data_IF_128804991956
#
_entry.id   IF_128804991956
#
_cell.length_a   1.000
_cell.length_b   1.000
_cell.length_c   1.000
_cell.angle_alpha   90.00
_cell.angle_beta   90.00
_cell.angle_gamma   90.00
#
_symmetry.space_group_name_H-M   'P 1'
#
loop_
_entity.id
_entity.type
_entity.pdbx_description
1 polymer ?
#
# COMPACT_ATOMS: atom_id res chain seq x y z
N UNK A 1 48.14 -36.39 9.02
CA UNK A 1 46.88 -35.77 10.01
C UNK A 1 46.87 -34.26 9.90
N UNK A 2 48.10 -33.63 9.64
CA UNK A 2 48.16 -32.51 10.02
C UNK A 2 48.17 -31.69 8.83
N UNK A 3 47.78 -32.22 7.26
CA UNK A 3 47.50 -31.65 5.73
C UNK A 3 45.34 -31.43 6.38
N UNK A 4 44.95 -32.16 6.11
CA UNK A 4 42.83 -32.32 6.55
C UNK A 4 42.82 -31.25 7.48
N UNK A 5 43.88 -30.74 8.84
CA UNK A 5 43.23 -29.55 9.87
C UNK A 5 43.57 -28.56 8.85
N UNK A 6 44.44 -28.19 7.69
CA UNK A 6 44.50 -26.95 7.07
C UNK A 6 43.08 -26.26 5.94
N UNK A 7 43.08 -27.59 5.39
CA UNK A 7 41.78 -27.72 4.45
C UNK A 7 40.69 -27.12 5.55
N UNK A 8 40.17 -27.73 6.51
CA UNK A 8 38.67 -28.05 7.17
C UNK A 8 38.94 -25.98 7.92
N UNK A 9 40.45 -25.78 8.55
CA UNK A 9 40.41 -24.34 8.76
C UNK A 9 40.02 -23.13 7.75
N UNK A 10 40.84 -23.47 6.74
CA UNK A 10 40.03 -22.68 5.28
C UNK A 10 39.09 -22.64 5.01
N UNK A 11 38.23 -23.55 5.40
CA UNK A 11 36.63 -23.86 4.62
C UNK A 11 35.90 -23.35 5.66
N UNK A 12 36.00 -23.15 6.99
CA UNK A 12 35.38 -22.63 8.25
C UNK A 12 35.70 -21.19 8.16
N UNK A 13 36.60 -20.50 7.50
CA UNK A 13 37.56 -19.16 7.45
C UNK A 13 36.45 -18.55 6.27
N UNK A 14 35.96 -19.12 5.13
CA UNK A 14 35.31 -18.85 4.04
C UNK A 14 34.03 -18.61 4.27
N UNK A 15 33.36 -19.85 5.56
CA UNK A 15 32.05 -19.73 5.92
C UNK A 15 31.97 -18.29 6.66
N UNK A 16 32.74 -18.08 7.27
CA UNK A 16 32.52 -17.11 8.34
C UNK A 16 32.68 -15.87 7.58
N UNK A 17 33.01 -15.40 6.09
CA UNK A 17 33.24 -14.31 5.62
C UNK A 17 31.94 -14.31 4.88
N UNK A 18 31.32 -15.43 4.31
CA UNK A 18 30.01 -15.11 3.34
C UNK A 18 28.91 -14.81 3.94
N UNK A 19 29.26 -15.39 5.82
CA UNK A 19 27.86 -15.43 6.58
C UNK A 19 28.25 -14.06 7.29
N UNK A 20 28.70 -12.78 6.71
CA UNK A 20 28.90 -11.81 7.37
C UNK A 20 28.54 -10.90 6.59
N UNK A 21 27.86 -11.00 5.69
CA UNK A 21 27.66 -10.11 4.14
C UNK A 21 25.37 -9.53 4.63
N UNK A 22 25.18 -9.93 5.84
CA UNK A 22 23.82 -9.82 5.98
C UNK A 22 24.13 -7.85 6.41
N UNK A 23 23.43 -7.17 5.95
CA UNK A 23 23.61 -5.91 6.09
C UNK A 23 22.67 -5.46 7.49
N UNK A 24 23.78 -4.92 8.19
CA UNK A 24 23.01 -4.98 9.81
C UNK A 24 22.07 -3.83 9.23
N UNK A 25 20.70 -4.21 9.96
CA UNK A 25 20.00 -3.22 9.96
C UNK A 25 20.17 -1.40 10.45
N UNK A 26 19.75 -0.61 9.05
CA UNK A 26 20.59 0.76 9.68
C UNK A 26 19.24 1.31 10.72
N UNK A 27 20.23 1.55 12.03
CA UNK A 27 19.78 2.50 12.74
C UNK A 27 19.87 3.96 12.30
N UNK A 28 18.61 3.99 12.34
CA UNK A 28 18.35 5.60 11.70
C UNK A 28 18.61 6.88 12.98
N UNK A 29 19.24 7.58 13.41
CA UNK A 29 19.50 8.27 14.10
C UNK A 29 18.06 8.95 14.60
N UNK A 30 17.57 8.89 16.19
CA UNK A 30 16.48 9.54 16.72
C UNK A 30 17.44 11.05 16.80
N UNK A 31 16.07 11.94 15.79
CA UNK A 31 16.20 13.24 15.82
C UNK A 31 14.67 13.59 15.86
N UNK A 32 14.38 14.27 17.65
CA UNK A 32 13.03 14.86 17.53
C UNK A 32 11.42 14.72 17.34
N UNK A 33 10.99 14.25 16.11
CA UNK A 33 9.94 13.88 15.92
C UNK A 33 9.44 12.46 15.83
N UNK A 34 8.22 11.75 16.09
CA UNK A 34 7.78 10.37 15.97
C UNK A 34 7.55 10.10 14.65
N UNK A 35 8.65 9.86 13.74
CA UNK A 35 8.47 8.95 12.74
C UNK A 35 9.02 7.77 12.80
N UNK A 36 7.76 7.26 12.56
CA UNK A 36 7.81 5.28 12.48
C UNK A 36 8.00 5.42 10.89
N UNK A 37 9.21 4.08 11.05
CA UNK A 37 9.57 3.17 9.69
C UNK A 37 9.28 2.09 9.92
N UNK A 38 8.60 1.87 8.82
CA UNK A 38 8.50 0.26 8.71
C UNK A 38 9.33 -0.39 7.59
N UNK A 39 10.36 -1.64 7.84
CA UNK A 39 10.77 -2.08 6.78
C UNK A 39 9.85 -2.80 6.23
N UNK A 40 9.29 -2.79 4.90
CA UNK A 40 8.26 -3.60 4.65
C UNK A 40 9.02 -5.47 3.87
N UNK A 41 9.92 -4.59 2.73
CA UNK A 41 10.88 -5.85 2.31
C UNK A 41 12.16 -5.57 2.28
N UNK A 42 13.09 -6.37 2.88
CA UNK A 42 14.22 -6.66 3.06
C UNK A 42 14.94 -7.58 1.88
N UNK A 43 14.52 -8.03 1.00
CA UNK A 43 15.10 -8.74 0.44
C UNK A 43 14.37 -9.02 -1.11
N UNK A 44 14.31 -8.45 -2.48
CA UNK A 44 14.32 -7.70 -3.44
C UNK A 44 13.70 -8.66 -4.30
N UNK A 45 14.37 -9.80 -4.16
CA UNK A 45 14.00 -11.27 -4.67
C UNK A 45 12.59 -12.10 -4.22
N UNK A 46 12.05 -11.24 -3.57
CA UNK A 46 11.18 -11.98 -2.75
C UNK A 46 9.68 -11.17 -2.68
N UNK A 47 8.41 -11.47 -3.89
CA UNK A 47 7.49 -10.46 -3.24
C UNK A 47 6.77 -10.74 -2.13
N UNK A 48 6.87 -9.96 -1.48
CA UNK A 48 6.00 -9.47 -0.34
C UNK A 48 4.37 -10.31 -0.54
N UNK A 49 3.81 -11.19 -0.14
CA UNK A 49 2.24 -11.44 -0.09
C UNK A 49 1.68 -10.53 0.13
N UNK A 50 1.60 -8.88 0.24
CA UNK A 50 1.10 -7.91 0.71
C UNK A 50 1.21 -6.49 -0.16
N UNK A 51 1.55 -7.09 -0.96
CA UNK A 51 1.71 -5.57 -2.41
C UNK A 51 0.51 -4.56 -2.27
N UNK A 52 0.73 -3.69 -2.62
CA UNK A 52 0.19 -2.63 -3.45
C UNK A 52 -0.22 -2.46 -4.56
N UNK A 53 -1.20 -2.34 -5.40
CA UNK A 53 -1.26 -2.31 -6.47
C UNK A 53 -0.54 -1.29 -7.50
N UNK A 54 -0.62 -1.52 -8.43
CA UNK A 54 -0.03 0.02 -9.18
C UNK A 54 -1.22 0.58 -9.05
N UNK A 55 -2.31 0.92 -8.30
CA UNK A 55 -3.02 2.32 -8.04
C UNK A 55 -2.68 3.02 -6.73
N UNK A 56 -1.57 1.77 -5.80
CA UNK A 56 -1.21 2.21 -4.58
C UNK A 56 -2.33 1.88 -3.37
N UNK A 57 -2.83 1.29 -3.77
CA UNK A 57 -3.92 0.81 -2.74
C UNK A 57 -3.73 -0.85 -2.17
N UNK A 58 -3.31 -0.84 -1.02
CA UNK A 58 -2.58 -1.36 0.38
C UNK A 58 -3.80 -2.63 0.10
N UNK A 59 -3.83 -3.96 -0.62
CA UNK A 59 -4.72 -5.12 0.06
C UNK A 59 -3.89 -5.81 0.99
N UNK A 60 -4.22 -4.77 2.16
CA UNK A 60 -4.47 -5.20 3.24
C UNK A 60 -5.95 -4.96 4.08
N UNK A 61 -6.47 -6.46 3.74
CA UNK A 61 -7.74 -6.34 4.69
C UNK A 61 -7.33 -7.04 5.66
N UNK A 62 -7.50 -6.05 6.57
CA UNK A 62 -7.14 -6.11 8.20
C UNK A 62 -7.97 -6.93 8.97
N UNK A 63 -7.91 -8.16 8.74
CA UNK A 63 -8.48 -9.37 9.65
C UNK A 63 -9.57 -9.72 8.90
N UNK A 64 -9.92 -9.61 7.33
CA UNK A 64 -11.21 -10.28 6.65
C UNK A 64 -12.43 -9.87 7.10
N UNK A 65 -12.57 -8.68 7.88
CA UNK A 65 -14.11 -8.36 8.39
C UNK A 65 -14.51 -7.82 6.59
N UNK A 66 -15.91 -7.15 7.26
CA UNK A 66 -16.53 -6.57 6.06
C UNK A 66 -15.84 -5.07 5.76
N UNK A 67 -15.47 -4.90 4.73
CA UNK A 67 -14.91 -3.77 4.06
C UNK A 67 -15.30 -3.18 3.41
N UNK A 68 -15.20 -1.49 3.47
CA UNK A 68 -15.71 -0.53 2.16
C UNK A 68 -14.84 -0.05 2.08
N UNK A 69 -14.15 0.01 0.97
CA UNK A 69 -13.65 1.33 0.67
C UNK A 69 -13.36 2.57 -0.52
N UNK A 70 -13.21 3.44 -0.43
CA UNK A 70 -13.44 4.83 -1.43
C UNK A 70 -11.85 5.48 -1.51
N UNK A 71 -11.11 5.43 -2.58
CA UNK A 71 -10.32 6.09 -2.81
C UNK A 71 -9.99 7.07 -4.27
N UNK A 72 -9.45 8.11 -4.17
CA UNK A 72 -9.37 8.87 -4.89
C UNK A 72 -7.92 9.01 -5.35
N UNK A 73 -7.46 8.43 -6.55
CA UNK A 73 -5.95 8.58 -6.64
C UNK A 73 -5.58 9.28 -7.46
N UNK A 74 -4.39 9.74 -7.70
CA UNK A 74 -3.45 10.40 -8.76
C UNK A 74 -2.25 9.77 -9.24
N UNK A 75 -1.77 9.84 -10.52
CA UNK A 75 -0.74 8.95 -10.24
C UNK A 75 0.33 10.04 -11.76
N UNK A 76 1.31 10.77 -11.67
CA UNK A 76 1.86 11.35 -12.02
C UNK A 76 2.97 10.85 -13.69
N UNK A 77 3.24 10.73 -14.19
CA UNK A 77 4.23 10.08 -15.47
C UNK A 77 4.81 10.94 -15.74
N UNK A 78 5.58 11.45 -16.43
CA UNK A 78 6.16 12.21 -17.47
C UNK A 78 5.84 13.41 -17.39
N UNK A 79 5.59 14.34 -16.80
CA UNK A 79 5.06 15.20 -15.87
C UNK A 79 3.11 15.44 -16.03
N UNK A 80 2.77 14.66 -16.89
CA UNK A 80 1.02 14.36 -17.15
C UNK A 80 0.51 13.42 -15.87
N UNK A 81 -0.37 13.91 -15.43
CA UNK A 81 -1.35 13.86 -14.30
C UNK A 81 -2.44 12.89 -14.42
N UNK A 82 -2.80 11.81 -14.11
CA UNK A 82 -3.74 11.34 -14.52
C UNK A 82 -4.57 10.63 -13.23
N UNK A 83 -6.01 10.52 -12.92
CA UNK A 83 -6.97 10.65 -11.87
C UNK A 83 -7.51 9.37 -12.21
N UNK A 84 -7.97 8.73 -11.14
CA UNK A 84 -8.18 7.27 -10.90
C UNK A 84 -9.35 7.39 -9.62
N UNK A 85 -10.92 7.04 -9.74
CA UNK A 85 -11.74 6.63 -9.04
C UNK A 85 -11.72 5.61 -8.67
N UNK A 86 -11.72 5.18 -7.56
CA UNK A 86 -12.50 3.28 -7.02
C UNK A 86 -13.05 3.22 -5.77
N UNK A 87 -14.47 2.68 -6.08
CA UNK A 87 -14.85 2.13 -4.63
C UNK A 87 -14.90 0.83 -4.64
N UNK A 88 -14.87 -0.12 -3.54
CA UNK A 88 -15.10 -0.98 -3.74
C UNK A 88 -16.10 -1.37 -1.96
N UNK A 89 -16.78 -2.72 -2.05
CA UNK A 89 -17.44 -3.52 -0.74
C UNK A 89 -17.03 -4.86 -0.80
N UNK A 90 -16.75 -5.65 0.05
CA UNK A 90 -16.30 -6.71 0.48
C UNK A 90 -17.30 -7.14 1.78
N UNK A 91 -17.75 -8.49 1.62
CA UNK A 91 -18.11 -9.17 2.88
C UNK A 91 -18.21 -10.68 2.63
N UNK A 92 -17.03 -10.63 3.91
CA UNK A 92 -16.31 -12.07 4.40
C UNK A 92 -17.29 -12.90 4.99
N UNK A 93 -17.03 -14.07 4.57
CA UNK A 93 -17.80 -15.79 5.12
C UNK A 93 -17.03 -16.19 6.20
N UNK A 94 -16.77 -15.50 7.85
CA UNK A 94 -15.93 -16.25 8.76
C UNK A 94 -16.23 -17.52 8.78
N UNK A 95 -17.10 -18.59 8.23
CA UNK A 95 -17.63 -19.77 8.18
C UNK A 95 -16.71 -20.81 7.00
N UNK A 96 -16.52 -19.54 6.32
CA UNK A 96 -15.51 -20.82 4.93
C UNK A 96 -14.17 -19.92 4.71
N UNK A 97 -13.37 -20.34 6.03
CA UNK A 97 -11.77 -19.79 5.70
C UNK A 97 -11.02 -20.59 4.63
N UNK A 98 -10.50 -20.03 3.97
CA UNK A 98 -9.38 -20.66 2.54
C UNK A 98 -8.00 -20.42 2.68
N UNK A 99 -7.11 -21.63 2.86
CA UNK A 99 -6.11 -22.28 3.14
C UNK A 99 -5.17 -22.61 1.81
N UNK A 100 -3.90 -22.41 2.11
CA UNK A 100 -3.18 -22.93 1.37
C UNK A 100 -2.65 -24.02 1.80
N UNK A 101 -2.09 -25.08 0.97
CA UNK A 101 -1.36 -26.21 0.78
C UNK A 101 -0.73 -26.58 1.82
N UNK A 102 0.40 -25.70 2.93
CA UNK A 102 1.26 -25.56 3.84
C UNK A 102 0.20 -25.46 5.63
N UNK A 103 -1.72 -25.42 5.38
CA UNK A 103 -3.17 -24.86 5.69
C UNK A 103 -2.23 -23.76 6.54
N UNK A 104 -1.48 -22.53 5.71
CA UNK A 104 -1.69 -21.24 6.26
C UNK A 104 -2.79 -21.08 5.62
N UNK A 105 -3.81 -20.29 7.12
CA UNK A 105 -5.03 -18.91 6.46
C UNK A 105 -4.79 -18.14 5.49
N UNK A 106 -5.19 -18.25 3.98
CA UNK A 106 -5.09 -17.03 3.37
C UNK A 106 -6.21 -15.89 3.24
N UNK A 107 -7.61 -16.31 3.66
CA UNK A 107 -8.50 -15.47 3.93
C UNK A 107 -10.10 -15.83 3.92
N UNK A 108 -11.25 -15.82 3.83
CA UNK A 108 -12.38 -16.16 3.76
C UNK A 108 -12.81 -16.30 2.96
N UNK A 109 -14.15 -16.80 2.62
CA UNK A 109 -15.11 -16.93 1.26
C UNK A 109 -15.52 -15.61 0.75
N UNK A 110 -16.09 -15.27 0.11
CA UNK A 110 -17.15 -13.89 0.22
C UNK A 110 -18.52 -14.08 0.26
N UNK A 111 -19.45 -13.48 0.55
CA UNK A 111 -20.88 -13.75 -0.11
C UNK A 111 -21.53 -12.54 -0.65
N UNK A 112 -22.21 -12.25 -1.29
CA UNK A 112 -23.05 -11.10 -2.29
C UNK A 112 -23.93 -10.98 -1.96
N UNK A 113 -24.58 -10.62 -0.37
CA UNK A 113 -26.24 -10.87 -0.54
C UNK A 113 -27.28 -9.72 -0.61
N UNK A 114 -26.69 -8.90 -1.77
CA UNK A 114 -27.75 -7.96 -2.12
C UNK A 114 -27.04 -7.36 -3.59
N UNK A 115 -26.72 -5.67 -3.23
CA UNK A 115 -26.63 -4.76 -4.49
C UNK A 115 -25.98 -3.64 -3.09
N UNK A 116 -25.11 -3.29 -4.18
CA UNK A 116 -24.48 -2.10 -3.22
C UNK A 116 -24.02 -0.88 -4.11
N UNK A 117 -24.29 0.08 -3.79
CA UNK A 117 -23.98 1.72 -4.81
C UNK A 117 -23.24 3.02 -4.03
N UNK A 118 -22.42 3.50 -4.65
CA UNK A 118 -21.36 4.01 -4.41
C UNK A 118 -22.30 6.05 -4.84
N UNK A 119 -22.72 6.67 -4.27
CA UNK A 119 -22.89 8.13 -5.19
C UNK A 119 -24.43 8.13 -5.76
N UNK A 120 -25.26 7.02 -5.52
CA UNK A 120 -26.11 6.57 -6.13
C UNK A 120 -25.72 5.52 -7.56
N UNK A 121 -24.79 5.56 -7.88
CA UNK A 121 -24.03 4.37 -8.68
C UNK A 121 -23.83 2.67 -8.20
N UNK A 122 -24.57 2.18 -9.21
CA UNK A 122 -24.44 0.62 -9.16
C UNK A 122 -23.51 -0.08 -9.52
N UNK A 123 -22.30 -0.69 -7.97
CA UNK A 123 -21.01 -1.33 -8.06
C UNK A 123 -21.50 -3.05 -8.69
N UNK A 124 -20.37 -2.99 -9.73
CA UNK A 124 -20.29 -4.41 -10.57
C UNK A 124 -19.54 -5.29 -9.24
N UNK A 125 -20.47 -6.43 -10.00
CA UNK A 125 -19.67 -7.57 -9.21
C UNK A 125 -18.51 -8.38 -9.92
N UNK A 126 -17.07 -8.35 -9.63
CA UNK A 126 -15.86 -8.90 -10.18
C UNK A 126 -15.24 -9.80 -8.99
N UNK A 127 -14.57 -10.75 -9.26
CA UNK A 127 -13.97 -11.84 -9.01
C UNK A 127 -12.92 -11.49 -7.80
N UNK A 128 -12.75 -11.94 -6.17
CA UNK A 128 -11.74 -11.65 -5.47
C UNK A 128 -10.61 -12.38 -5.77
N UNK A 129 -9.81 -11.79 -6.32
CA UNK A 129 -8.33 -12.64 -6.71
C UNK A 129 -7.65 -12.53 -4.91
N UNK A 130 -6.73 -13.43 -4.37
CA UNK A 130 -5.49 -13.04 -3.41
C UNK A 130 -4.63 -13.60 -3.96
N UNK A 131 -3.10 -12.84 -4.77
CA UNK A 131 -1.92 -13.23 -4.73
C UNK A 131 -1.19 -14.20 -3.38
N UNK A 132 -0.60 -15.33 -3.13
CA UNK A 132 -0.35 -15.70 -1.62
C UNK A 132 1.19 -16.44 -2.14
N UNK A 133 1.63 -16.28 -3.64
CA UNK A 133 3.05 -16.29 -3.58
C UNK A 133 3.05 -15.39 -5.09
N UNK A 134 4.14 -15.44 -5.54
CA UNK A 134 5.34 -15.02 -6.61
C UNK A 134 4.34 -15.09 -7.68
N UNK A 135 3.67 -16.36 -8.53
CA UNK A 135 3.13 -17.44 -9.37
C UNK A 135 1.57 -17.66 -8.92
N UNK A 136 1.30 -17.79 -8.08
CA UNK A 136 -0.18 -18.15 -7.64
C UNK A 136 -0.72 -17.31 -6.32
N UNK A 137 -2.42 -17.38 -7.29
CA UNK A 137 -3.54 -16.63 -6.90
C UNK A 137 -4.62 -17.78 -6.31
N UNK A 138 -5.46 -16.84 -5.60
CA UNK A 138 -6.80 -17.66 -5.27
C UNK A 138 -7.75 -16.75 -5.32
N UNK A 139 -8.85 -17.45 -5.62
CA UNK A 139 -9.99 -16.84 -5.83
C UNK A 139 -10.67 -17.00 -4.10
N UNK A 140 -11.14 -15.96 -3.47
CA UNK A 140 -11.86 -15.45 -2.26
C UNK A 140 -13.39 -15.76 -2.51
N UNK A 141 -13.82 -15.04 -4.08
CA UNK A 141 -15.09 -15.39 -4.29
C UNK A 141 -15.40 -14.39 -4.91
N UNK A 142 -16.23 -13.13 -4.82
CA UNK A 142 -16.62 -11.83 -5.41
C UNK A 142 -16.78 -10.97 -4.45
N UNK A 143 -16.65 -9.65 -5.10
CA UNK A 143 -16.49 -7.98 -4.52
C UNK A 143 -17.28 -7.01 -5.24
N UNK A 144 -17.67 -6.35 -4.48
CA UNK A 144 -18.78 -5.09 -5.40
C UNK A 144 -17.63 -3.98 -5.57
N UNK A 145 -17.67 -3.49 -6.71
CA UNK A 145 -16.48 -2.41 -7.17
C UNK A 145 -17.34 -1.69 -8.28
N UNK A 146 -16.83 -0.38 -8.31
CA UNK A 146 -16.63 1.29 -9.02
C UNK A 146 -15.17 1.30 -9.50
N UNK A 147 -14.84 1.32 -10.83
CA UNK A 147 -13.33 1.70 -11.28
C UNK A 147 -13.39 2.36 -12.08
N UNK A 148 -13.00 3.57 -11.95
CA UNK A 148 -12.59 4.82 -13.48
C UNK A 148 -11.23 5.01 -13.60
N UNK A 149 -10.33 4.72 -14.27
CA UNK A 149 -8.98 5.40 -14.73
C UNK A 149 -9.12 6.33 -15.77
N UNK A 150 -8.51 7.18 -15.58
CA UNK A 150 -8.06 8.03 -16.66
C UNK A 150 -9.21 8.71 -17.64
N UNK A 151 -10.44 8.92 -16.96
CA UNK A 151 -11.78 8.80 -17.69
C UNK A 151 -12.88 7.88 -17.89
N UNK A 152 -12.14 6.75 -18.41
CA UNK A 152 -12.73 5.58 -18.68
C UNK A 152 -12.92 4.30 -17.99
N UNK A 153 -14.44 3.77 -17.69
CA UNK A 153 -14.46 3.00 -16.62
C UNK A 153 -15.84 3.16 -16.44
N UNK A 154 -16.22 2.91 -15.24
CA UNK A 154 -17.36 2.87 -14.48
C UNK A 154 -17.68 4.40 -14.08
N UNK A 155 -18.55 5.16 -14.13
CA UNK A 155 -19.09 6.62 -14.21
C UNK A 155 -18.74 7.17 -12.53
N UNK A 156 -18.42 6.19 -11.99
CA UNK A 156 -17.87 6.65 -10.44
C UNK A 156 -17.23 8.08 -10.29
N UNK A 157 -17.04 8.87 -10.01
CA UNK A 157 -16.15 9.82 -9.74
C UNK A 157 -16.17 10.10 -7.79
N UNK A 158 -14.64 10.29 -7.85
CA UNK A 158 -14.19 10.32 -6.15
C UNK A 158 -13.92 11.89 -6.18
N UNK A 159 -14.80 12.79 -5.16
CA UNK A 159 -14.53 13.98 -4.70
C UNK A 159 -13.76 13.98 -3.65
N UNK A 160 -12.57 14.91 -3.86
CA UNK A 160 -11.95 14.94 -2.46
C UNK A 160 -12.27 16.00 -1.81
N UNK A 161 -12.57 15.97 -0.32
CA UNK A 161 -13.11 16.77 0.71
C UNK A 161 -14.92 16.82 0.66
N UNK A 162 -15.21 15.90 0.39
CA UNK A 162 -16.41 15.70 0.13
C UNK A 162 -17.13 14.51 0.80
N UNK A 163 -18.21 13.89 0.76
CA UNK A 163 -18.64 12.63 1.21
C UNK A 163 -19.38 11.92 -0.32
N UNK A 164 -18.90 10.26 -0.12
CA UNK A 164 -19.35 9.37 -0.62
C UNK A 164 -20.97 8.99 0.10
N UNK A 165 -22.06 8.92 -0.54
CA UNK A 165 -22.74 7.92 0.15
C UNK A 165 -22.84 6.56 -0.10
N UNK A 166 -23.06 5.88 0.44
CA UNK A 166 -22.47 4.34 0.30
C UNK A 166 -24.23 3.67 0.96
N UNK A 167 -24.74 3.13 -0.50
CA UNK A 167 -25.71 2.29 -0.02
C UNK A 167 -25.79 0.46 -0.03
N UNK A 168 -26.20 0.06 0.89
CA UNK A 168 -26.56 -1.51 0.86
C UNK A 168 -27.96 -1.79 0.74
N UNK A 169 -28.63 -2.30 -0.44
CA UNK A 169 -29.79 -3.02 -0.32
C UNK A 169 -29.45 -4.98 -0.61
N UNK A 170 -29.69 -5.25 0.85
CA UNK A 170 -30.07 -6.79 0.89
C UNK A 170 -30.74 -7.49 0.67
N UNK A 171 -30.83 -8.39 0.16
CA UNK A 171 -32.18 -9.64 -0.42
C UNK A 171 -33.17 -9.64 0.60
N UNK A 172 -32.82 -9.72 2.09
CA UNK A 172 -34.18 -10.17 3.20
C UNK A 172 -33.87 -8.89 4.24
N UNK A 173 -33.22 -8.05 3.76
CA UNK A 173 -33.33 -6.94 5.59
C UNK A 173 -34.05 -5.26 4.51
N UNK A 174 -33.91 -4.87 5.31
CA UNK A 174 -34.16 -3.16 5.09
C UNK A 174 -32.48 -2.55 4.30
N UNK A 175 -32.70 -1.39 3.37
CA UNK A 175 -31.41 -1.14 3.06
C UNK A 175 -30.63 -0.08 3.88
N UNK A 176 -29.17 0.06 3.88
CA UNK A 176 -28.33 0.28 5.07
C UNK A 176 -27.64 1.54 3.78
N UNK A 177 -27.96 2.90 4.27
CA UNK A 177 -27.03 3.81 3.92
C UNK A 177 -26.03 4.70 4.89
N UNK A 178 -25.04 5.36 4.63
CA UNK A 178 -24.43 6.27 5.39
C UNK A 178 -23.07 6.79 4.91
N UNK A 179 -23.26 8.06 4.75
CA UNK A 179 -21.90 8.72 4.44
C UNK A 179 -20.66 8.82 4.71
N UNK A 180 -19.89 8.02 3.49
CA UNK A 180 -18.26 8.39 3.85
C UNK A 180 -17.36 9.23 3.45
N UNK A 181 -16.92 10.01 4.77
CA UNK A 181 -15.86 11.36 4.47
C UNK A 181 -14.56 11.13 3.63
N UNK A 182 -14.62 12.34 3.00
CA UNK A 182 -13.32 11.75 1.92
C UNK A 182 -12.05 12.49 2.48
N UNK A 183 -11.18 12.49 2.75
CA UNK A 183 -9.68 13.46 2.62
C UNK A 183 -9.26 14.42 1.81
N UNK A 184 -9.00 15.68 1.78
CA UNK A 184 -8.46 16.52 1.43
C UNK A 184 -6.92 15.91 0.39
N UNK A 185 -7.30 16.19 -0.97
CA UNK A 185 -6.49 16.11 -1.73
C UNK A 185 -5.14 16.06 -1.89
N UNK A 186 -4.06 15.43 -1.97
CA UNK A 186 -2.79 15.85 -2.30
C UNK A 186 -2.24 16.74 -3.43
N UNK A 187 -1.60 17.20 -3.31
CA UNK A 187 -0.75 17.95 -4.31
C UNK A 187 0.38 17.66 -4.00
N UNK A 188 0.96 17.25 -4.88
CA UNK A 188 2.64 16.45 -3.97
C UNK A 188 3.46 17.01 -4.93
N UNK A 189 4.88 18.14 -4.83
CA UNK A 189 5.83 18.36 -5.79
C UNK A 189 7.07 17.43 -5.03
N UNK A 190 8.44 17.76 -5.58
CA UNK A 190 9.86 17.30 -5.52
C UNK A 190 10.33 18.49 -5.39
N UNK A 191 11.70 18.89 -4.81
CA UNK A 191 13.34 19.00 -5.26
C UNK A 191 14.22 17.58 -5.17
N UNK A 192 14.95 17.58 -6.20
CA UNK A 192 15.59 16.65 -6.26
C UNK A 192 17.25 17.40 -6.57
N UNK A 193 18.12 17.57 -5.88
CA UNK A 193 19.57 18.16 -5.93
C UNK A 193 20.58 17.32 -5.72
N UNK A 194 21.74 17.67 -5.91
CA UNK A 194 22.91 16.65 -6.08
C UNK A 194 22.96 16.04 -6.96
N UNK A 195 24.20 15.11 -7.42
CA UNK A 195 24.22 14.07 -8.17
C UNK A 195 25.07 12.80 -7.82
N UNK A 196 24.55 11.66 -8.22
CA UNK A 196 24.73 10.40 -7.71
C UNK A 196 26.38 9.94 -7.57
N UNK A 197 27.22 10.32 -8.22
CA UNK A 197 28.97 10.72 -8.58
C UNK A 197 29.16 11.50 -7.32
N UNK A 198 28.95 12.52 -6.11
CA UNK A 198 29.51 13.65 -5.42
C UNK A 198 29.21 12.54 -4.41
N UNK A 199 27.69 11.89 -4.39
CA UNK A 199 27.13 11.56 -2.70
C UNK A 199 26.85 12.27 -2.17
N UNK A 200 25.78 13.52 -2.62
CA UNK A 200 25.32 14.70 -2.55
C UNK A 200 24.32 14.48 -2.70
N UNK A 201 23.09 13.37 -2.78
CA UNK A 201 21.81 13.79 -3.27
C UNK A 201 21.02 13.93 -2.42
N UNK A 202 19.97 14.85 -2.62
CA UNK A 202 19.22 15.06 -1.58
C UNK A 202 17.54 15.06 -2.31
N UNK A 203 16.88 14.64 -1.58
CA UNK A 203 15.30 14.69 -2.19
C UNK A 203 14.50 14.80 -0.69
N UNK A 204 13.72 16.52 -1.47
CA UNK A 204 12.55 16.56 -0.55
C UNK A 204 11.01 16.38 -1.34
N UNK A 205 10.37 15.81 -0.22
CA UNK A 205 8.99 16.12 -0.84
C UNK A 205 8.27 17.15 -0.29
N UNK A 206 7.19 17.79 -1.00
CA UNK A 206 6.62 19.44 -0.70
C UNK A 206 5.18 18.59 -0.93
N UNK A 207 4.07 18.70 0.07
CA UNK A 207 2.52 18.70 -0.06
C UNK A 207 1.95 19.62 0.15
N UNK A 208 0.71 19.45 -0.04
CA UNK A 208 -0.40 20.90 0.47
C UNK A 208 -0.58 20.20 2.20
N UNK A 209 -0.42 20.46 3.15
CA UNK A 209 -0.56 19.67 4.39
C UNK A 209 -1.94 20.02 4.39
N UNK A 210 -2.56 18.65 5.15
CA UNK A 210 -3.77 18.18 5.03
C UNK A 210 -3.95 17.84 6.77
N UNK A 211 -3.53 18.24 7.51
CA UNK A 211 -3.35 17.62 8.74
C UNK A 211 -4.17 16.56 9.53
N UNK A 212 -4.18 15.15 8.69
CA UNK A 212 -5.04 14.21 8.70
C UNK A 212 -4.40 13.35 9.64
N UNK A 213 -4.61 12.72 10.61
CA UNK A 213 -4.05 11.78 11.32
C UNK A 213 -3.58 10.35 10.98
N UNK A 214 -3.76 9.96 9.93
CA UNK A 214 -3.57 8.76 9.24
C UNK A 214 -2.52 9.11 8.09
N UNK A 215 -1.66 9.54 8.23
CA UNK A 215 -0.80 9.83 6.57
C UNK A 215 0.76 9.18 6.32
N UNK A 216 0.51 8.59 5.38
CA UNK A 216 1.51 7.43 5.43
C UNK A 216 2.20 7.89 4.11
N UNK A 217 3.85 7.52 3.94
CA UNK A 217 4.40 7.85 2.65
C UNK A 217 5.17 6.40 2.31
N UNK A 218 4.79 5.98 1.50
CA UNK A 218 5.46 4.46 1.27
C UNK A 218 6.57 4.68 -0.20
N UNK A 219 7.72 4.35 0.19
CA UNK A 219 8.79 4.01 -1.00
C UNK A 219 8.57 2.75 -1.57
N UNK A 220 8.78 2.67 -2.88
CA UNK A 220 8.72 1.58 -3.56
C UNK A 220 9.72 1.94 -4.81
N UNK A 221 10.46 0.34 -5.33
CA UNK A 221 10.96 0.35 -6.34
C UNK A 221 10.38 -0.57 -7.28
N UNK A 222 10.05 0.22 -8.90
CA UNK A 222 9.23 -0.55 -9.39
C UNK A 222 7.41 -0.37 -8.32
N UNK A 223 6.86 -2.33 -8.74
CA UNK A 223 6.22 -2.37 -7.74
C UNK A 223 5.96 -2.81 -6.20
N UNK A 224 7.48 -3.17 -6.42
CA UNK A 224 8.10 -3.56 -4.69
C UNK A 224 8.37 -2.68 -3.39
N UNK A 225 6.79 -2.65 -2.93
CA UNK A 225 7.39 -1.68 -1.62
C UNK A 225 8.34 -1.71 -0.63
N UNK A 226 9.08 -0.90 -0.35
CA UNK A 226 10.50 -1.43 0.51
C UNK A 226 10.33 -0.66 2.11
N UNK A 227 10.05 0.31 2.12
CA UNK A 227 9.30 1.25 3.56
C UNK A 227 8.38 1.95 3.43
N UNK A 228 7.46 1.90 4.41
CA UNK A 228 6.81 2.69 5.10
C UNK A 228 6.73 3.43 6.01
N UNK A 229 6.67 5.25 5.94
CA UNK A 229 7.15 5.89 6.44
C UNK A 229 5.32 6.64 7.19
N UNK A 230 5.11 6.54 8.27
CA UNK A 230 4.12 7.23 8.92
C UNK A 230 4.60 8.90 9.88
N UNK A 231 4.33 9.12 9.00
CA UNK A 231 4.37 10.62 9.31
C UNK A 231 3.45 11.82 9.51
N UNK A 232 3.72 13.09 10.32
CA UNK A 232 2.51 14.10 9.89
C UNK A 232 2.44 14.18 8.63
N UNK A 233 1.04 14.95 8.50
CA UNK A 233 0.69 15.12 7.63
C UNK A 233 0.81 17.19 7.40
N UNK A 234 2.30 17.36 7.53
CA UNK A 234 2.71 18.59 7.94
C UNK A 234 3.28 19.33 6.31
N UNK A 235 2.90 18.81 5.31
CA UNK A 235 3.41 19.42 4.49
C UNK A 235 4.70 19.19 3.26
N UNK A 236 5.90 18.32 4.42
CA UNK A 236 7.08 18.33 3.83
C UNK A 236 7.96 17.13 4.30
N UNK A 237 8.60 16.18 3.68
CA UNK A 237 9.01 14.98 4.05
C UNK A 237 10.98 15.09 3.33
N UNK A 238 11.96 15.28 3.89
CA UNK A 238 13.19 14.86 3.65
C UNK A 238 13.64 13.97 3.86
N UNK A 239 13.90 13.30 2.67
CA UNK A 239 14.38 11.54 2.37
C UNK A 239 15.65 11.71 3.49
N UNK A 240 16.18 10.43 4.01
CA UNK A 240 17.05 10.37 4.82
C UNK A 240 18.55 10.37 3.76
N UNK A 241 20.03 11.22 3.86
CA UNK A 241 20.37 11.60 2.32
C UNK A 241 21.27 10.02 2.29
N UNK A 242 21.54 8.77 3.24
CA UNK A 242 22.21 7.71 3.62
C UNK A 242 20.86 6.50 2.48
N UNK A 243 19.68 7.03 2.99
CA UNK A 243 18.90 5.64 1.90
C UNK A 243 18.41 6.19 0.74
N UNK A 244 18.43 7.37 0.41
CA UNK A 244 18.84 8.08 -1.15
C UNK A 244 19.94 7.57 -1.91
N UNK A 245 21.00 7.34 -0.96
CA UNK A 245 22.36 6.87 -1.91
C UNK A 245 22.41 5.54 -1.70
N UNK A 246 22.08 5.24 -0.78
CA UNK A 246 22.41 3.53 -1.02
C UNK A 246 21.22 2.97 -2.41
N UNK A 247 19.63 3.44 -2.46
CA UNK A 247 18.50 3.24 -3.04
C UNK A 247 19.21 3.43 -5.03
N UNK A 248 19.94 5.03 -4.55
CA UNK A 248 20.36 5.53 -6.22
C UNK A 248 21.69 4.44 -6.69
N UNK A 249 22.77 4.42 -5.75
CA UNK A 249 23.80 3.20 -6.38
C UNK A 249 22.64 1.91 -7.21
N UNK A 250 21.74 1.60 -6.88
CA UNK A 250 21.24 0.36 -7.70
C UNK A 250 19.82 0.62 -8.48
N UNK A 251 19.31 1.34 -8.36
CA UNK A 251 18.10 2.04 -9.19
C UNK A 251 18.33 3.13 -9.21
N UNK A 252 17.51 3.63 -10.89
CA UNK A 252 17.23 4.80 -11.74
C UNK A 252 16.00 5.64 -11.44
N UNK A 253 15.23 5.07 -10.50
CA UNK A 253 14.26 5.39 -10.42
C UNK A 253 13.58 5.02 -8.93
N UNK A 254 12.84 5.97 -8.20
CA UNK A 254 11.84 5.68 -7.14
C UNK A 254 10.76 6.04 -6.86
N UNK A 255 9.91 5.60 -6.91
CA UNK A 255 8.44 5.67 -6.45
C UNK A 255 8.15 6.12 -5.29
N UNK A 256 7.13 7.43 -5.24
CA UNK A 256 6.37 7.56 -3.92
C UNK A 256 5.07 7.51 -4.31
N UNK A 257 4.57 6.86 -3.01
CA UNK A 257 3.09 6.64 -2.41
C UNK A 257 2.84 7.61 -1.33
N UNK A 258 2.13 8.63 -1.77
CA UNK A 258 1.50 9.45 -0.22
C UNK A 258 0.11 9.06 -0.49
N UNK A 259 -0.61 8.72 1.09
CA UNK A 259 -1.70 8.41 1.21
C UNK A 259 -2.33 9.01 2.82
N UNK A 260 -3.29 9.81 2.69
CA UNK A 260 -4.11 10.34 3.61
C UNK A 260 -5.41 9.17 4.02
N UNK A 261 -5.87 8.49 4.94
CA UNK A 261 -6.45 7.97 5.08
C UNK A 261 -7.42 8.47 6.53
N UNK A 262 -8.78 8.36 5.97
CA UNK A 262 -9.76 8.01 7.12
C UNK A 262 -10.14 6.82 7.19
N UNK A 263 -9.99 6.48 8.77
CA UNK A 263 -10.72 4.71 8.75
C UNK A 263 -11.68 4.86 9.76
N UNK A 264 -13.05 4.29 9.73
CA UNK A 264 -13.78 3.87 11.21
C UNK A 264 -13.96 2.49 11.06
N UNK A 265 -14.09 1.70 12.28
CA UNK A 265 -14.26 0.63 12.63
C UNK A 265 -15.79 0.49 13.41
N UNK A 266 -16.56 -0.40 13.03
CA UNK A 266 -17.52 -0.44 13.38
C UNK A 266 -17.82 -2.02 13.58
N UNK A 267 -18.09 -2.29 15.08
CA UNK A 267 -18.06 -3.69 15.61
C UNK A 267 -19.26 -4.02 16.45
N UNK A 268 -20.22 -4.80 15.76
CA UNK A 268 -21.16 -5.79 15.94
C UNK A 268 -21.01 -6.92 17.01
N UNK A 269 -21.38 -7.70 18.24
CA UNK A 269 -21.25 -8.72 18.40
C UNK A 269 -21.18 -9.63 17.58
N UNK A 270 -21.67 -9.83 16.26
CA UNK A 270 -21.51 -10.59 15.03
C UNK A 270 -21.14 -10.36 13.98
N UNK A 271 -20.26 -9.57 13.41
CA UNK A 271 -19.71 -8.27 12.34
C UNK A 271 -18.70 -7.50 12.39
N UNK A 272 -17.64 -7.33 12.07
CA UNK A 272 -16.75 -5.89 11.87
C UNK A 272 -16.89 -5.72 11.03
N UNK A 273 -17.07 -4.35 10.73
CA UNK A 273 -16.96 -3.39 9.46
C UNK A 273 -16.29 -2.52 9.94
N UNK A 274 -15.00 -2.55 8.58
CA UNK A 274 -13.79 -1.58 8.18
C UNK A 274 -14.49 -0.57 7.21
N UNK A 275 -14.48 0.66 7.39
CA UNK A 275 -15.16 1.65 6.17
C UNK A 275 -13.66 2.45 6.01
N UNK A 276 -12.64 2.97 5.01
CA UNK A 276 -11.34 3.00 4.20
C UNK A 276 -12.21 4.47 3.49
N UNK A 277 -11.39 5.69 3.07
CA UNK A 277 -11.50 6.38 2.57
C UNK A 277 -10.13 7.21 2.23
N UNK A 278 -9.42 7.07 1.38
CA UNK A 278 -8.08 7.27 0.84
C UNK A 278 -7.74 8.40 -0.24
N UNK A 279 -7.33 9.12 0.19
CA UNK A 279 -6.36 10.11 -0.98
C UNK A 279 -5.09 9.60 -1.26
N UNK A 280 -4.93 9.67 -2.41
CA UNK A 280 -3.84 8.71 -2.46
C UNK A 280 -2.79 9.68 -4.12
N UNK A 281 -1.48 10.05 -3.72
CA UNK A 281 -0.59 10.24 -4.99
C UNK A 281 0.54 9.69 -5.02
N UNK A 282 0.02 8.85 -6.38
CA UNK A 282 1.44 8.52 -6.78
C UNK A 282 2.68 9.02 -7.68
N UNK A 283 4.00 8.89 -7.39
CA UNK A 283 4.91 9.66 -8.45
C UNK A 283 6.59 9.00 -8.81
N UNK A 284 6.65 8.42 -9.90
CA UNK A 284 8.30 8.14 -10.20
C UNK A 284 8.97 9.38 -10.16
N UNK A 285 9.75 9.02 -9.53
CA UNK A 285 10.85 10.51 -9.91
C UNK A 285 12.40 9.52 -9.90
N UNK A 286 12.78 10.17 -11.24
CA UNK A 286 14.53 9.75 -11.59
C UNK A 286 15.52 10.30 -10.73
N UNK A 287 16.52 9.32 -10.81
CA UNK A 287 17.35 9.54 -9.81
C UNK A 287 18.60 10.42 -10.72
N UNK A 288 19.65 11.38 -10.46
CA UNK A 288 20.49 11.97 -11.81
C UNK A 288 21.61 11.36 -11.23
#
# INVERSE_FOLDING_TARGET
MKSSIKYLFLFLLVQFYVACNSPQPTALVEDTDPIEIEVINKNLAEPTSFGLDSTGISDNPARFTNVITVAGIKYESNKDLFKTSFAQAVFFDRSKPVYVLNHRLIGYGTNTPGSVYFNNRRADIRQLVVKYSANKDTSLGFRYVLYRRAGLGDPFDFEFNSTVNFRFDPILSAPISFDITTPPEIFLNYKLSGQRANKNLALLLEWNAGNVKNFEILLSIGDIPLYRIKTADDGKFLIPVKLLQELAQKFDSINFTLTRKYEKRESSTFSELIVVSQSIFNISIELP
#
